data_IF_646042869527
#
_entry.id   IF_646042869527
#
_cell.length_a   1.000
_cell.length_b   1.000
_cell.length_c   1.000
_cell.angle_alpha   90.00
_cell.angle_beta   90.00
_cell.angle_gamma   90.00
#
_symmetry.space_group_name_H-M   'P 1'
#
loop_
_entity.id
_entity.type
_entity.pdbx_description
1 polymer ?
#
# COMPACT_ATOMS: atom_id res chain seq x y z
N UNK A 1 49.76 16.39 -17.81
CA UNK A 1 49.84 16.21 -15.89
C UNK A 1 48.85 16.95 -14.98
N UNK A 2 47.54 16.96 -15.04
CA UNK A 2 46.73 17.44 -14.40
C UNK A 2 45.74 16.30 -13.54
N UNK A 3 45.76 15.92 -12.69
CA UNK A 3 44.58 14.79 -12.44
C UNK A 3 43.49 15.78 -11.33
N UNK A 4 42.40 16.30 -12.04
CA UNK A 4 41.28 16.64 -11.12
C UNK A 4 40.93 15.42 -10.01
N UNK A 5 41.34 15.61 -9.35
CA UNK A 5 40.71 14.68 -8.01
C UNK A 5 39.35 15.24 -7.69
N UNK A 6 38.10 14.56 -8.60
CA UNK A 6 36.60 15.23 -8.28
C UNK A 6 36.89 14.27 -6.41
N UNK A 7 37.02 15.26 -5.69
CA UNK A 7 36.25 14.95 -4.35
C UNK A 7 34.47 14.08 -4.41
N UNK A 8 34.34 13.61 -4.06
CA UNK A 8 33.28 13.12 -3.91
C UNK A 8 33.07 13.16 -2.65
N UNK A 9 31.79 14.13 -2.50
CA UNK A 9 31.44 14.26 -0.69
C UNK A 9 30.78 13.01 -0.83
N UNK A 10 30.25 12.59 -0.02
CA UNK A 10 29.46 10.98 0.56
C UNK A 10 27.76 12.11 0.44
N UNK A 11 27.08 12.06 -0.45
CA UNK A 11 25.81 12.48 0.07
C UNK A 11 25.27 11.12 1.15
N UNK A 12 25.16 12.18 1.88
CA UNK A 12 24.35 11.75 3.49
C UNK A 12 22.96 11.53 2.99
N UNK A 13 22.58 10.40 2.18
CA UNK A 13 20.96 10.16 2.69
C UNK A 13 20.27 9.83 3.80
N UNK A 14 19.79 10.84 4.19
CA UNK A 14 19.00 10.95 5.13
C UNK A 14 18.96 9.42 5.49
N UNK A 15 18.64 8.74 6.86
CA UNK A 15 18.28 6.86 7.46
C UNK A 15 17.16 7.08 6.68
N UNK A 16 16.95 5.77 5.78
CA UNK A 16 15.76 5.26 5.19
C UNK A 16 15.90 3.90 6.70
N UNK A 17 15.33 4.86 8.14
CA UNK A 17 14.89 3.98 8.93
C UNK A 17 13.92 4.57 10.10
N UNK A 18 12.94 4.82 9.46
CA UNK A 18 11.89 5.04 9.68
C UNK A 18 10.94 3.68 9.20
N UNK A 19 11.50 2.69 10.00
CA UNK A 19 11.26 1.17 10.64
C UNK A 19 10.63 0.38 9.11
N UNK A 20 10.95 -0.11 8.25
CA UNK A 20 10.51 -1.47 7.65
C UNK A 20 9.96 -2.08 8.79
N UNK A 21 8.90 -2.34 9.12
CA UNK A 21 8.12 -2.79 10.47
C UNK A 21 7.63 -4.17 9.30
N UNK A 22 8.58 -5.15 9.62
CA UNK A 22 8.53 -6.51 9.07
C UNK A 22 7.94 -7.09 9.85
N UNK A 23 6.88 -7.16 10.30
CA UNK A 23 6.02 -8.38 11.35
C UNK A 23 4.90 -8.48 10.68
N UNK A 24 5.08 -10.11 10.49
CA UNK A 24 3.77 -11.16 9.88
C UNK A 24 2.88 -10.80 10.34
N UNK A 25 2.68 -10.72 11.89
CA UNK A 25 1.22 -10.40 12.35
C UNK A 25 0.82 -8.75 11.93
N UNK A 26 1.53 -8.14 11.42
CA UNK A 26 1.37 -7.14 10.93
C UNK A 26 0.77 -6.75 9.43
N UNK A 27 1.13 -7.27 9.05
CA UNK A 27 0.79 -8.02 7.69
C UNK A 27 -0.28 -8.71 7.41
N UNK A 28 -0.43 -9.65 7.85
CA UNK A 28 -1.70 -10.38 8.23
C UNK A 28 -2.88 -9.67 7.90
N UNK A 29 -2.91 -9.02 9.19
CA UNK A 29 -3.58 -8.11 9.90
C UNK A 29 -4.22 -6.84 8.77
N UNK A 30 -3.58 -6.46 8.22
CA UNK A 30 -3.48 -5.54 6.94
C UNK A 30 -4.01 -6.41 5.94
N UNK A 31 -3.69 -7.53 5.73
CA UNK A 31 -4.55 -8.51 4.71
C UNK A 31 -5.86 -8.74 4.43
N UNK A 32 -5.87 -9.27 6.22
CA UNK A 32 -7.67 -9.83 6.88
C UNK A 32 -8.81 -8.48 6.28
N UNK A 33 -7.60 -7.40 6.91
CA UNK A 33 -8.51 -6.23 6.85
C UNK A 33 -9.06 -6.02 5.32
N UNK A 34 -7.69 -5.80 4.09
CA UNK A 34 -8.46 -5.64 2.83
C UNK A 34 -9.50 -6.68 2.30
N UNK A 35 -9.27 -7.68 3.05
CA UNK A 35 -10.50 -9.11 2.21
C UNK A 35 -11.37 -8.73 2.87
N UNK A 36 -11.89 -8.13 4.46
CA UNK A 36 -13.20 -8.05 4.73
C UNK A 36 -13.63 -6.95 4.13
N UNK A 37 -13.14 -5.67 3.68
CA UNK A 37 -13.27 -4.66 2.78
C UNK A 37 -13.75 -5.08 1.72
N UNK A 38 -13.38 -6.34 1.19
CA UNK A 38 -14.17 -6.55 -0.09
C UNK A 38 -15.15 -7.33 -0.17
N UNK A 39 -15.37 -7.90 0.76
CA UNK A 39 -16.79 -8.87 1.14
C UNK A 39 -18.17 -7.33 1.65
N UNK A 40 -17.41 -6.76 2.10
CA UNK A 40 -18.10 -5.51 2.14
C UNK A 40 -19.35 -4.86 1.27
N UNK A 41 -19.91 -4.99 0.96
CA UNK A 41 -20.76 -4.18 -0.26
C UNK A 41 -21.30 -2.41 0.03
N UNK A 42 -20.59 -2.12 -0.76
CA UNK A 42 -20.07 -0.25 -0.77
C UNK A 42 -20.86 0.39 -1.16
N UNK A 43 -22.43 -0.37 -2.18
CA UNK A 43 -23.09 0.21 -2.52
C UNK A 43 -23.84 1.38 -2.15
N UNK A 44 -24.25 1.16 -0.39
CA UNK A 44 -25.13 1.34 0.17
C UNK A 44 -24.53 2.80 0.99
N UNK A 45 -22.95 2.44 1.45
CA UNK A 45 -22.58 3.53 2.02
C UNK A 45 -22.70 5.42 1.86
N UNK A 46 -22.82 5.75 2.81
CA UNK A 46 -22.76 7.69 2.33
C UNK A 46 -21.52 8.08 2.51
N UNK A 47 -21.57 8.97 1.46
CA UNK A 47 -19.81 9.85 1.67
C UNK A 47 -18.69 9.68 2.44
N UNK A 48 -19.13 10.06 3.89
CA UNK A 48 -18.68 10.02 4.90
C UNK A 48 -18.03 8.53 5.28
N UNK A 49 -18.94 7.23 5.22
CA UNK A 49 -18.66 6.46 5.56
C UNK A 49 -17.73 5.71 4.25
N UNK A 50 -18.16 5.90 2.75
CA UNK A 50 -16.97 6.00 1.76
C UNK A 50 -15.69 6.31 1.85
N UNK A 51 -15.59 7.24 2.26
CA UNK A 51 -14.03 8.31 2.55
C UNK A 51 -13.63 7.89 3.84
N UNK A 52 -14.09 7.07 4.76
CA UNK A 52 -13.57 6.42 5.91
C UNK A 52 -12.86 5.20 5.48
N UNK A 53 -13.88 4.08 4.47
CA UNK A 53 -13.49 3.12 4.09
C UNK A 53 -12.30 3.23 3.05
N UNK A 54 -12.05 4.25 2.43
CA UNK A 54 -11.04 4.67 1.64
C UNK A 54 -9.53 4.97 2.09
N UNK A 55 -9.81 5.80 3.15
CA UNK A 55 -8.80 5.76 3.98
C UNK A 55 -8.16 4.33 4.60
N UNK A 56 -8.95 3.28 5.21
CA UNK A 56 -8.81 2.64 5.81
C UNK A 56 -8.24 1.02 4.95
N UNK A 57 -8.43 1.18 3.38
CA UNK A 57 -8.29 0.66 2.23
C UNK A 57 -6.53 1.08 1.84
N UNK A 58 -6.29 2.55 1.41
CA UNK A 58 -5.33 3.04 1.26
C UNK A 58 -4.09 2.41 1.97
N UNK A 59 -4.66 2.89 3.69
CA UNK A 59 -3.55 2.44 4.65
C UNK A 59 -3.18 0.78 5.23
N UNK A 60 -4.05 -0.02 4.66
CA UNK A 60 -3.91 -1.52 4.62
C UNK A 60 -3.10 -1.89 3.19
N UNK A 61 -3.73 -1.12 2.36
CA UNK A 61 -2.37 -1.09 1.53
C UNK A 61 -0.80 -1.07 1.32
N UNK A 62 -0.65 0.23 1.94
CA UNK A 62 0.60 0.58 1.93
C UNK A 62 1.67 -0.51 2.65
N UNK A 63 0.63 -0.51 4.03
CA UNK A 63 1.19 -1.71 4.72
C UNK A 63 1.75 -2.87 4.19
N UNK A 64 0.77 -3.54 3.18
CA UNK A 64 1.53 -4.56 2.56
C UNK A 64 2.01 -4.59 1.54
N UNK A 65 1.87 -3.27 0.72
CA UNK A 65 3.01 -2.83 -0.48
C UNK A 65 4.18 -2.82 0.33
N UNK A 66 4.40 -2.09 1.82
CA UNK A 66 6.27 -1.86 2.12
C UNK A 66 6.23 -3.20 2.81
N UNK A 67 5.80 -4.33 3.15
CA UNK A 67 6.04 -5.18 3.71
C UNK A 67 6.38 -6.06 2.68
N UNK A 68 5.80 -6.47 1.80
CA UNK A 68 6.22 -7.19 0.35
C UNK A 68 7.31 -6.49 -0.41
N UNK A 69 7.48 -5.36 -0.21
CA UNK A 69 8.90 -4.71 -1.08
C UNK A 69 9.65 -5.18 -0.15
N UNK A 70 9.82 -5.14 1.13
CA UNK A 70 11.18 -4.21 1.85
C UNK A 70 11.40 -5.96 2.64
N UNK A 71 10.56 -6.74 3.05
CA UNK A 71 10.93 -7.81 4.35
C UNK A 71 10.44 -9.10 3.79
N UNK A 72 9.70 -9.43 2.14
CA UNK A 72 9.66 -10.81 1.64
C UNK A 72 11.03 -11.09 0.43
N UNK A 73 10.69 -12.26 0.82
CA UNK A 73 12.16 -12.45 -0.66
C UNK A 73 11.18 -13.09 -1.88
N UNK A 74 12.40 -12.70 -3.14
CA UNK A 74 11.41 -13.35 -4.24
C UNK A 74 10.48 -14.24 -4.90
N UNK A 75 10.62 -14.82 -3.94
CA UNK A 75 9.99 -16.53 -4.36
C UNK A 75 8.01 -16.08 -3.04
N UNK A 76 8.44 -15.46 -2.24
CA UNK A 76 6.97 -15.17 -1.57
C UNK A 76 6.04 -14.14 -1.93
N UNK A 77 7.30 -13.25 -2.36
CA UNK A 77 6.27 -11.78 -2.53
C UNK A 77 5.36 -11.92 -4.15
N UNK A 78 5.89 -13.21 -5.18
CA UNK A 78 4.51 -13.69 -6.07
C UNK A 78 3.20 -14.38 -5.89
N UNK A 79 3.00 -14.84 -4.20
CA UNK A 79 2.11 -15.12 -3.59
C UNK A 79 1.56 -13.95 -3.36
N UNK A 80 2.01 -13.04 -2.37
CA UNK A 80 1.69 -11.53 -2.26
C UNK A 80 0.97 -10.93 -3.14
N UNK A 81 1.76 -11.00 -4.43
CA UNK A 81 1.16 -9.93 -5.66
C UNK A 81 -0.25 -9.95 -6.03
N UNK A 82 -1.16 -11.44 -5.81
CA UNK A 82 -1.98 -11.29 -6.31
C UNK A 82 -3.26 -11.00 -5.29
N UNK A 83 -2.94 -10.88 -3.80
CA UNK A 83 -3.64 -10.35 -3.00
C UNK A 83 -3.71 -8.91 -3.48
N UNK A 84 -2.34 -7.95 -3.46
CA UNK A 84 -2.03 -6.54 -3.69
C UNK A 84 -2.63 -6.10 -4.77
N UNK A 85 -3.00 -6.74 -5.84
CA UNK A 85 -3.56 -6.53 -7.22
C UNK A 85 -5.09 -6.72 -6.99
N UNK A 86 -5.67 -7.61 -6.35
CA UNK A 86 -6.91 -7.11 -6.30
C UNK A 86 -7.23 -6.44 -5.20
N UNK A 87 -6.47 -5.98 -3.94
CA UNK A 87 -6.90 -5.22 -3.04
C UNK A 87 -6.63 -3.44 -4.09
N UNK A 88 -6.09 -3.45 -4.60
CA UNK A 88 -5.85 -2.03 -5.73
C UNK A 88 -6.69 -2.43 -6.80
N UNK A 89 -7.41 -2.99 -7.21
CA UNK A 89 -8.73 -3.23 -8.24
C UNK A 89 -10.13 -2.90 -7.30
N UNK A 90 -10.13 -3.48 -6.27
CA UNK A 90 -11.29 -2.92 -5.42
C UNK A 90 -11.07 -1.35 -5.00
N UNK A 91 -9.63 -1.15 -4.75
CA UNK A 91 -9.89 0.77 -4.29
C UNK A 91 -9.59 1.36 -5.63
N UNK A 92 -9.60 1.07 -6.51
CA UNK A 92 -9.94 1.86 -7.49
C UNK A 92 -11.72 1.86 -7.76
N UNK A 93 -12.20 1.06 -7.70
CA UNK A 93 -13.29 1.15 -8.40
C UNK A 93 -14.23 1.62 -7.13
N UNK A 94 -14.03 1.29 -5.76
CA UNK A 94 -14.76 1.80 -4.25
C UNK A 94 -14.08 3.77 -4.52
N UNK A 95 -13.18 3.89 -4.70
CA UNK A 95 -12.59 5.11 -4.24
C UNK A 95 -12.08 6.18 -4.98
N UNK A 96 -11.70 5.58 -6.17
CA UNK A 96 -11.42 6.54 -7.37
C UNK A 96 -12.64 6.19 -8.74
N UNK A 97 -13.14 5.65 -8.95
CA UNK A 97 -14.42 5.75 -9.98
C UNK A 97 -15.09 7.21 -9.39
N UNK A 98 -15.40 8.06 -10.23
CA UNK A 98 -15.35 9.27 -10.58
C UNK A 98 -17.08 9.25 -10.56
N UNK A 99 -17.62 7.36 -11.35
CA UNK A 99 -19.31 7.38 -11.31
C UNK A 99 -20.29 6.79 -9.69
N UNK A 100 -18.81 7.06 -9.18
CA UNK A 100 -19.49 6.36 -7.88
C UNK A 100 -20.13 7.86 -6.59
N UNK A 101 -19.63 8.94 -6.72
CA UNK A 101 -20.04 10.10 -6.63
C UNK A 101 -20.70 10.97 -7.48
N UNK A 102 -21.30 10.59 -9.17
CA UNK A 102 -22.41 11.04 -9.76
C UNK A 102 -23.51 10.02 -9.48
N UNK A 103 -24.61 11.03 -8.83
CA UNK A 103 -26.36 10.53 -9.38
C UNK A 103 -26.68 10.07 -7.87
N UNK A 104 -27.12 10.58 -6.74
CA UNK A 104 -28.69 10.84 -6.32
C UNK A 104 -28.94 12.43 -6.24
#
# INVERSE_FOLDING_TARGET
>A
MHKRQSLRLPVQMPGSSQFADCSASRAQQCETVLLAQQVNDASRATVPELLTRCRYIRQNLNCLLNYTALCLPLEQKEEKSQVIVSARKYAYATCEDRDAVKGK
#
